data_IF_800680299704
#
_entry.id   IF_800680299704
#
_cell.length_a   1.000
_cell.length_b   1.000
_cell.length_c   1.000
_cell.angle_alpha   90.00
_cell.angle_beta   90.00
_cell.angle_gamma   90.00
#
_symmetry.space_group_name_H-M   'P 1'
#
loop_
_entity.id
_entity.type
_entity.pdbx_description
1 polymer ?
#
# COMPACT_ATOMS: atom_id res chain seq x y z
N UNK A 1 -17.93 10.75 -1.42
CA UNK A 1 -17.72 9.60 -1.15
C UNK A 1 -18.61 8.42 -1.19
N UNK A 2 -18.53 7.07 -1.71
CA UNK A 2 -18.97 6.46 -1.53
C UNK A 2 -18.73 4.96 -0.95
N UNK A 3 -19.60 4.60 0.17
CA UNK A 3 -19.25 3.31 0.82
C UNK A 3 -20.02 2.09 0.12
N UNK A 4 -19.76 0.47 0.51
CA UNK A 4 -20.62 -0.39 0.22
C UNK A 4 -20.07 -1.47 0.94
N UNK A 5 -21.13 -2.22 1.82
CA UNK A 5 -20.83 -3.35 2.64
C UNK A 5 -21.48 -4.76 2.11
N UNK A 6 -20.75 -5.92 1.78
CA UNK A 6 -21.52 -6.95 1.32
C UNK A 6 -20.98 -8.29 1.64
N UNK A 7 -21.39 -8.65 2.17
CA UNK A 7 -21.50 -10.40 2.33
C UNK A 7 -21.50 -11.20 0.97
N UNK A 8 -20.29 -12.29 0.77
CA UNK A 8 -20.67 -13.35 -0.10
C UNK A 8 -20.56 -14.36 1.12
N UNK A 9 -20.43 -15.84 -0.03
CA UNK A 9 -20.84 -17.04 0.97
C UNK A 9 -19.28 -17.15 1.77
N UNK A 10 -17.95 -16.80 1.93
CA UNK A 10 -16.84 -16.95 2.21
C UNK A 10 -15.98 -15.90 2.92
N UNK A 11 -16.81 -14.55 2.09
CA UNK A 11 -15.89 -13.27 2.56
C UNK A 11 -16.86 -11.93 2.81
N UNK A 12 -16.13 -11.37 3.41
CA UNK A 12 -16.97 -9.82 3.99
C UNK A 12 -15.66 -8.70 3.32
N UNK A 13 -16.74 -7.99 2.55
CA UNK A 13 -16.21 -7.11 1.61
C UNK A 13 -16.58 -5.54 1.90
N UNK A 14 -15.52 -4.88 2.30
CA UNK A 14 -15.85 -3.76 1.98
C UNK A 14 -14.96 -2.83 0.94
N UNK A 15 -15.60 -1.87 0.14
CA UNK A 15 -15.58 -1.19 -0.47
C UNK A 15 -16.41 0.81 0.03
N UNK A 16 -14.84 1.11 -0.22
CA UNK A 16 -15.17 2.60 -0.07
C UNK A 16 -14.28 3.61 -1.44
N UNK A 17 -15.06 4.59 -1.67
CA UNK A 17 -14.25 5.35 -3.08
C UNK A 17 -14.91 6.73 -2.77
N UNK A 18 -13.81 7.63 -3.57
CA UNK A 18 -14.13 8.72 -3.53
C UNK A 18 -13.82 9.81 -5.09
N UNK A 19 -13.83 10.32 -5.90
CA UNK A 19 -14.12 11.29 -7.07
C UNK A 19 -12.70 12.23 -7.01
N UNK A 20 -12.11 11.82 -6.28
CA UNK A 20 -11.06 13.13 -5.86
C UNK A 20 -9.76 12.81 -6.46
N UNK A 21 -8.71 13.59 -6.52
CA UNK A 21 -7.55 12.98 -7.63
C UNK A 21 -6.93 12.02 -7.62
N UNK A 22 -7.41 11.26 -6.47
CA UNK A 22 -6.62 9.64 -6.82
C UNK A 22 -5.51 9.75 -5.70
N UNK A 23 -5.19 8.74 -4.74
CA UNK A 23 -4.11 8.67 -3.92
C UNK A 23 -2.28 8.57 -4.59
N UNK A 24 -2.61 7.74 -5.44
CA UNK A 24 -1.34 7.71 -6.20
C UNK A 24 -1.09 8.96 -6.82
N UNK A 25 -1.69 9.56 -8.03
CA UNK A 25 -1.31 10.88 -8.14
C UNK A 25 -1.36 12.11 -7.27
N UNK A 26 -1.75 11.47 -6.05
CA UNK A 26 -1.61 12.94 -4.82
C UNK A 26 -0.50 13.06 -4.91
N UNK A 27 -0.05 11.34 -4.11
CA UNK A 27 1.17 11.35 -3.67
C UNK A 27 2.41 11.83 -4.82
N UNK A 28 2.15 10.80 -5.97
CA UNK A 28 3.40 11.28 -7.18
C UNK A 28 3.77 12.89 -7.06
N UNK A 29 2.69 13.71 -7.34
CA UNK A 29 2.91 15.03 -7.38
C UNK A 29 3.48 16.03 -6.43
N UNK A 30 2.90 15.56 -4.72
CA UNK A 30 3.90 15.73 -3.49
C UNK A 30 5.06 15.56 -3.89
N UNK A 31 5.04 14.42 -3.73
CA UNK A 31 6.81 14.29 -3.53
C UNK A 31 7.71 14.21 -4.52
N UNK A 32 7.13 14.36 -5.54
CA UNK A 32 7.32 14.95 -7.34
C UNK A 32 8.40 13.60 -7.97
N UNK A 33 7.46 12.67 -7.83
CA UNK A 33 8.32 11.08 -8.10
C UNK A 33 8.09 11.13 -9.76
N UNK A 34 8.50 10.22 -10.14
CA UNK A 34 9.07 9.95 -11.34
C UNK A 34 7.57 9.31 -12.21
N UNK A 35 7.41 8.76 -11.51
CA UNK A 35 5.51 7.94 -12.29
C UNK A 35 4.87 8.05 -10.88
N UNK A 36 3.33 7.14 -10.97
CA UNK A 36 2.11 6.35 -10.72
C UNK A 36 2.90 5.54 -9.77
N UNK A 37 3.84 4.66 -10.81
CA UNK A 37 4.15 3.07 -9.77
C UNK A 37 5.04 3.25 -8.95
N UNK A 38 5.86 4.44 -8.96
CA UNK A 38 6.60 4.69 -7.53
C UNK A 38 5.86 5.47 -6.61
N UNK A 39 4.80 6.13 -7.02
CA UNK A 39 3.89 6.12 -5.92
C UNK A 39 3.16 5.40 -5.00
N UNK A 40 2.94 4.27 -5.95
CA UNK A 40 2.16 2.96 -5.23
C UNK A 40 3.02 2.03 -4.47
N UNK A 41 4.58 2.10 -4.89
CA UNK A 41 5.56 1.29 -4.08
C UNK A 41 5.55 2.32 -2.57
N UNK A 42 5.34 3.87 -2.85
CA UNK A 42 5.53 4.56 -1.39
C UNK A 42 4.54 3.92 -0.43
N UNK A 43 3.87 4.09 -1.01
CA UNK A 43 2.04 3.32 -0.59
C UNK A 43 2.32 1.76 0.14
N UNK A 44 3.10 1.05 -0.87
CA UNK A 44 3.54 -0.30 -0.02
C UNK A 44 4.36 -0.18 0.82
N UNK A 45 5.53 0.47 1.08
CA UNK A 45 6.46 0.87 1.80
C UNK A 45 5.62 0.98 3.51
N UNK A 46 4.61 1.55 3.21
CA UNK A 46 4.11 2.08 4.80
C UNK A 46 4.33 3.03 5.55
N UNK A 47 5.16 4.25 5.16
CA UNK A 47 5.62 5.23 5.71
C UNK A 47 5.15 6.80 4.99
N UNK A 48 4.26 6.73 4.19
CA UNK A 48 3.77 7.49 3.45
C UNK A 48 2.78 8.64 3.60
N UNK A 49 3.07 9.85 4.51
CA UNK A 49 2.50 10.65 4.86
C UNK A 49 1.84 11.99 4.05
N UNK A 50 1.15 12.87 3.27
CA UNK A 50 0.61 14.17 2.52
C UNK A 50 0.82 14.92 3.98
N UNK A 51 0.46 14.47 5.04
CA UNK A 51 -0.02 16.24 6.23
C UNK A 51 0.90 15.51 7.20
N UNK A 52 2.19 15.67 7.40
CA UNK A 52 2.94 15.43 8.93
C UNK A 52 2.19 15.54 10.10
N UNK A 53 1.82 16.52 10.19
CA UNK A 53 1.71 17.89 11.13
C UNK A 53 -0.02 16.76 11.60
N UNK A 54 -0.79 16.16 10.66
CA UNK A 54 -1.67 15.31 11.33
C UNK A 54 -1.58 13.91 11.18
N UNK A 55 -0.88 13.14 10.78
CA UNK A 55 -0.72 11.74 10.07
C UNK A 55 0.42 11.34 10.38
N UNK A 56 1.13 10.30 11.09
CA UNK A 56 2.17 9.42 11.07
C UNK A 56 2.92 8.55 9.98
N UNK A 57 1.20 8.58 8.62
CA UNK A 57 2.03 7.72 7.54
C UNK A 57 1.95 6.20 7.98
N UNK A 58 1.42 6.18 8.99
CA UNK A 58 1.05 4.49 9.60
C UNK A 58 -0.36 3.84 9.32
N UNK A 59 -1.50 5.07 9.04
CA UNK A 59 -2.80 4.71 9.43
C UNK A 59 -3.07 3.53 8.25
N UNK A 60 -3.04 3.73 6.85
CA UNK A 60 -3.17 3.08 5.93
C UNK A 60 -2.27 1.61 6.15
N UNK A 61 -1.37 1.56 6.49
CA UNK A 61 -0.61 0.31 6.56
C UNK A 61 -1.04 -0.44 7.75
N UNK A 62 -1.90 0.45 8.73
CA UNK A 62 -2.43 -0.28 9.79
C UNK A 62 -3.73 -1.21 9.15
N UNK A 63 -4.52 -0.23 8.51
CA UNK A 63 -5.59 -0.88 7.63
C UNK A 63 -5.50 -1.99 7.17
N UNK A 64 -4.41 -1.81 6.37
CA UNK A 64 -3.63 -2.98 5.55
C UNK A 64 -3.57 -4.73 6.07
N UNK A 65 -3.02 -4.26 7.52
CA UNK A 65 -2.48 -5.28 8.49
C UNK A 65 -3.86 -6.03 8.46
N UNK A 66 -4.86 -5.53 8.90
CA UNK A 66 -6.02 -5.70 9.61
C UNK A 66 -7.22 -6.55 8.63
N UNK A 67 -6.57 -6.59 7.28
CA UNK A 67 -7.65 -7.23 6.30
C UNK A 67 -6.60 -8.58 5.83
N UNK A 68 -7.51 -9.59 5.40
CA UNK A 68 -6.98 -10.72 4.51
C UNK A 68 -6.37 -10.14 3.14
N UNK A 69 -7.02 -9.33 2.40
CA UNK A 69 -6.81 -8.70 1.36
C UNK A 69 -6.95 -7.29 1.07
N UNK A 70 -6.34 -6.50 0.41
CA UNK A 70 -6.79 -4.86 0.35
C UNK A 70 -5.83 -4.76 -0.68
N UNK A 71 -6.87 -3.98 -1.48
CA UNK A 71 -6.98 -3.14 -2.90
C UNK A 71 -7.55 -2.11 -2.73
N UNK A 72 -6.29 -1.47 -3.73
CA UNK A 72 -6.19 -0.16 -3.84
C UNK A 72 -6.19 0.31 -5.27
N UNK A 73 -7.01 1.00 -5.72
CA UNK A 73 -7.75 1.85 -7.10
C UNK A 73 -7.44 2.86 -7.60
N UNK A 74 -6.40 3.54 -8.07
CA UNK A 74 -6.20 4.97 -7.99
C UNK A 74 -5.51 5.39 -9.08
N UNK A 75 -5.80 6.23 -10.54
CA UNK A 75 -4.99 6.74 -11.10
C UNK A 75 -4.36 5.65 -11.87
N UNK A 76 -5.29 5.27 -12.65
CA UNK A 76 -4.95 4.33 -13.62
C UNK A 76 -3.92 2.64 -13.30
N UNK A 77 -3.99 2.69 -11.93
CA UNK A 77 -3.02 1.56 -11.46
C UNK A 77 -3.89 0.86 -10.04
N UNK A 78 -3.61 -0.49 -9.95
CA UNK A 78 -4.03 -1.13 -9.17
C UNK A 78 -3.24 -1.71 -7.97
N UNK A 79 -2.89 -1.42 -6.86
CA UNK A 79 -2.14 -1.67 -5.93
C UNK A 79 -3.11 -3.11 -4.94
N UNK A 80 -2.80 -4.06 -5.23
CA UNK A 80 -3.04 -5.52 -4.09
C UNK A 80 -1.90 -6.07 -3.15
N UNK A 81 -2.38 -6.16 -1.58
CA UNK A 81 -1.81 -6.49 -0.89
C UNK A 81 -2.55 -7.79 -0.24
N UNK A 82 -1.55 -8.75 -0.52
CA UNK A 82 -2.46 -10.14 0.10
C UNK A 82 -1.81 -10.76 1.19
N UNK A 83 -2.40 -10.87 2.40
CA UNK A 83 -1.85 -10.43 3.79
C UNK A 83 -1.43 -12.27 4.30
N UNK A 84 -1.96 -13.44 3.51
CA UNK A 84 -1.49 -14.58 4.23
C UNK A 84 0.20 -15.09 3.57
N UNK A 85 0.29 -14.47 2.22
CA UNK A 85 1.34 -14.64 1.74
C UNK A 85 2.78 -13.69 1.74
N UNK A 86 1.96 -11.98 2.31
CA UNK A 86 2.76 -10.85 2.31
C UNK A 86 2.97 -10.42 1.13
N UNK A 87 2.42 -10.56 -0.32
CA UNK A 87 2.62 -10.48 -1.51
C UNK A 87 2.11 -9.07 -1.98
N UNK A 88 2.84 -7.90 -2.34
CA UNK A 88 2.27 -6.96 -3.50
C UNK A 88 2.24 -7.30 -4.80
N UNK A 89 1.11 -6.74 -5.32
CA UNK A 89 0.55 -7.00 -6.48
C UNK A 89 0.54 -5.25 -7.37
N UNK A 90 0.88 -4.75 -8.68
CA UNK A 90 0.25 -3.77 -8.94
C UNK A 90 0.22 -4.12 -10.58
N UNK A 91 -0.53 -3.79 -10.82
CA UNK A 91 -1.44 -4.21 -12.16
C UNK A 91 -1.99 -2.70 -12.83
N UNK A 92 -2.98 -2.97 -13.75
CA UNK A 92 -3.15 -1.70 -14.33
C UNK A 92 -5.34 -1.46 -14.01
N UNK A 93 -5.35 -0.44 -13.94
CA UNK A 93 -6.99 0.11 -13.34
C UNK A 93 -7.38 0.69 -14.23
N UNK A 94 -8.85 0.58 -14.39
CA UNK A 94 -9.97 1.40 -15.07
C UNK A 94 -10.39 2.62 -14.29
N UNK A 95 -9.91 2.48 -12.93
CA UNK A 95 -9.91 3.86 -11.75
C UNK A 95 -8.78 5.21 -12.22
N UNK A 96 -9.40 5.75 -13.06
CA UNK A 96 -8.57 7.04 -13.31
C UNK A 96 -8.64 8.28 -12.65
N UNK A 97 -10.09 8.84 -11.57
CA UNK A 97 -10.22 9.38 -11.23
C UNK A 97 -10.10 8.98 -10.21
N UNK A 98 -9.93 9.59 -8.57
CA UNK A 98 -10.70 9.26 -7.53
C UNK A 98 -9.82 7.90 -6.59
N UNK A 99 -10.01 7.52 -5.75
CA UNK A 99 -9.96 6.32 -5.09
C UNK A 99 -10.42 5.22 -4.66
N UNK A 100 -10.04 3.77 -5.27
CA UNK A 100 -10.72 3.05 -4.37
C UNK A 100 -10.71 2.25 -3.58
N UNK A 101 -11.02 1.79 -2.51
CA UNK A 101 -10.11 1.32 -1.88
C UNK A 101 -10.99 -0.08 -1.47
N UNK A 102 -10.84 -1.35 -1.78
CA UNK A 102 -11.76 -2.76 -1.70
C UNK A 102 -10.81 -3.64 -0.59
N UNK A 103 -11.49 -4.04 0.69
CA UNK A 103 -10.91 -4.25 1.73
C UNK A 103 -11.84 -5.74 1.53
N UNK A 104 -11.27 -7.00 1.76
CA UNK A 104 -11.67 -8.16 1.88
C UNK A 104 -11.43 -8.86 3.27
N UNK A 105 -12.24 -9.59 4.55
CA UNK A 105 -11.91 -10.37 5.21
C UNK A 105 -12.41 -11.71 4.83
N UNK A 106 -11.32 -12.81 5.00
CA UNK A 106 -12.23 -14.44 4.60
C UNK A 106 -13.04 -14.87 6.03
N UNK A 107 -14.01 -15.57 5.74
CA UNK A 107 -14.92 -16.32 7.31
C UNK A 107 -13.90 -17.29 8.22
N UNK A 108 -13.27 -17.62 7.72
CA UNK A 108 -11.66 -18.45 8.50
C UNK A 108 -10.92 -17.96 8.41
N UNK A 109 -10.65 -16.66 8.64
CA UNK A 109 -9.36 -15.27 8.73
C UNK A 109 -9.13 -15.65 9.95
N UNK A 110 -7.58 -15.94 10.49
CA UNK A 110 -6.74 -15.82 11.68
C UNK A 110 -6.80 -15.10 11.93
N UNK A 111 -6.97 -14.13 11.66
CA UNK A 111 -6.32 -12.51 12.19
C UNK A 111 -6.56 -12.12 13.52
N UNK A 112 -5.85 -11.75 14.44
CA UNK A 112 -5.99 -11.59 15.70
C UNK A 112 -6.39 -10.24 15.30
N UNK A 113 -7.01 -9.40 15.64
CA UNK A 113 -7.25 -7.68 15.53
C UNK A 113 -6.56 -7.14 16.88
N UNK A 114 -6.86 -7.71 17.80
CA UNK A 114 -6.24 -7.22 19.11
C UNK A 114 -4.60 -6.99 19.03
N UNK A 115 -3.63 -8.62 18.46
CA UNK A 115 -2.61 -8.44 18.48
C UNK A 115 -2.06 -7.53 17.58
N UNK A 116 -2.28 -7.05 16.33
CA UNK A 116 -2.48 -6.16 15.32
C UNK A 116 -2.57 -4.73 16.14
N UNK A 117 -3.70 -4.87 16.42
CA UNK A 117 -3.31 -3.19 17.33
C UNK A 117 -2.47 -3.01 18.38
N UNK A 118 -1.99 -4.41 19.04
CA UNK A 118 -1.27 -3.86 20.22
C UNK A 118 0.01 -3.28 19.42
N UNK A 119 0.69 -4.51 18.43
CA UNK A 119 1.71 -4.05 17.18
C UNK A 119 1.83 -2.72 17.10
N UNK A 120 1.31 -2.53 16.79
CA UNK A 120 0.62 -0.54 15.84
C UNK A 120 1.05 -0.41 16.86
N UNK A 121 0.60 -0.15 17.98
CA UNK A 121 0.12 1.33 18.83
C UNK A 121 1.32 1.36 20.07
N UNK A 122 1.86 0.00 20.25
CA UNK A 122 2.61 0.05 21.20
C UNK A 122 4.17 -0.67 20.62
N UNK A 123 4.18 -1.32 19.55
CA UNK A 123 5.01 -1.90 18.47
C UNK A 123 5.73 -0.46 18.37
N UNK A 124 7.21 0.01 18.80
CA UNK A 124 8.08 0.85 17.47
C UNK A 124 7.86 -0.05 16.30
N UNK A 125 7.68 0.31 14.83
CA UNK A 125 8.03 0.09 14.12
C UNK A 125 8.76 0.82 13.13
N UNK A 126 10.39 0.19 13.41
CA UNK A 126 11.06 1.01 13.38
C UNK A 126 11.81 -0.14 12.01
N UNK A 127 11.27 -0.94 11.22
CA UNK A 127 11.24 -1.75 9.97
C UNK A 127 10.30 -1.53 9.12
N UNK A 128 10.97 -1.52 7.73
CA UNK A 128 10.29 -1.08 6.45
C UNK A 128 11.17 -2.76 5.33
N UNK A 129 9.59 -3.22 5.23
CA UNK A 129 9.54 -4.36 3.94
C UNK A 129 9.43 -3.50 2.43
N UNK A 130 10.50 -3.47 1.64
CA UNK A 130 10.42 -2.34 0.38
C UNK A 130 10.17 -3.91 -0.33
N UNK A 131 8.59 -3.73 -1.48
CA UNK A 131 8.57 -4.84 -2.42
C UNK A 131 9.28 -3.63 -3.48
N UNK A 132 10.38 -4.41 -3.56
CA UNK A 132 11.24 -4.16 -5.17
C UNK A 132 10.84 -5.24 -6.33
N UNK A 133 10.17 -5.53 -6.44
CA UNK A 133 9.60 -6.26 -7.45
C UNK A 133 8.60 -5.52 -8.39
N UNK A 134 7.82 -4.53 -7.37
CA UNK A 134 6.88 -3.59 -8.19
C UNK A 134 7.49 -2.53 -8.83
N UNK A 135 8.74 -2.09 -8.69
CA UNK A 135 9.48 -1.46 -9.44
C UNK A 135 10.48 -1.46 -10.84
N UNK A 136 9.39 -3.35 -10.99
CA UNK A 136 10.00 -3.80 -12.77
C UNK A 136 8.78 -3.22 -13.32
N UNK A 137 8.88 -2.30 -14.32
CA UNK A 137 7.86 -1.73 -15.66
C UNK A 137 7.62 -3.39 -16.41
N UNK A 138 8.52 -3.94 -16.70
CA UNK A 138 8.42 -4.92 -17.71
C UNK A 138 9.12 -6.72 -16.95
N UNK A 139 8.38 -7.64 -17.17
CA UNK A 139 8.85 -8.88 -17.21
C UNK A 139 10.22 -9.09 -17.27
N UNK A 140 11.21 -9.33 -16.34
CA UNK A 140 13.02 -9.44 -16.83
C UNK A 140 13.62 -7.47 -16.68
N UNK A 141 13.08 -6.70 -16.54
CA UNK A 141 13.68 -5.64 -16.01
C UNK A 141 14.11 -5.28 -14.58
N UNK A 142 15.26 -5.15 -14.77
CA UNK A 142 15.82 -4.96 -13.61
C UNK A 142 16.07 -3.53 -13.02
N UNK A 143 16.16 -3.52 -11.85
CA UNK A 143 15.97 -2.03 -11.05
C UNK A 143 17.65 -1.70 -11.15
N UNK A 144 17.89 -1.03 -12.24
CA UNK A 144 18.89 -0.51 -12.53
C UNK A 144 20.34 0.53 -12.32
N UNK A 145 18.95 1.35 -12.61
CA UNK A 145 18.91 2.62 -12.25
C UNK A 145 19.26 3.45 -11.23
N UNK A 146 20.13 4.73 -11.04
CA UNK A 146 20.19 5.61 -9.95
C UNK A 146 19.26 6.02 -9.47
N UNK A 147 18.56 6.23 -9.98
CA UNK A 147 16.84 7.29 -10.05
C UNK A 147 16.68 6.13 -9.08
N UNK A 148 15.88 4.97 -9.63
CA UNK A 148 15.42 3.83 -9.30
C UNK A 148 15.96 3.48 -7.71
N UNK A 149 17.16 3.04 -7.47
CA UNK A 149 17.62 3.02 -6.26
C UNK A 149 17.36 4.22 -5.59
N UNK A 150 17.55 5.57 -5.92
CA UNK A 150 17.41 7.03 -4.35
C UNK A 150 16.04 6.89 -4.25
N UNK A 151 15.02 6.49 -5.45
CA UNK A 151 13.66 6.47 -5.13
C UNK A 151 13.22 4.96 -3.99
N UNK A 152 14.03 4.13 -3.79
CA UNK A 152 13.78 2.67 -2.90
C UNK A 152 14.25 3.51 -1.46
N UNK A 153 15.35 4.29 -1.75
CA UNK A 153 15.67 4.84 -0.19
C UNK A 153 15.13 6.03 0.35
N UNK A 154 14.18 6.54 -0.35
CA UNK A 154 13.25 7.43 0.04
C UNK A 154 12.78 7.10 1.37
N UNK A 155 12.19 8.64 2.10
CA UNK A 155 11.40 7.77 3.45
C UNK A 155 11.69 6.58 4.34
N UNK A 156 13.15 6.28 4.42
CA UNK A 156 13.54 5.11 5.39
C UNK A 156 14.33 5.64 6.07
N UNK A 157 14.93 7.10 5.99
CA UNK A 157 16.12 7.12 7.19
C UNK A 157 16.08 6.93 8.54
N UNK A 158 15.13 6.65 8.78
CA UNK A 158 14.80 7.00 10.19
C UNK A 158 14.36 5.32 10.61
N UNK A 159 14.63 4.55 9.75
CA UNK A 159 13.99 3.10 9.96
C UNK A 159 15.09 2.11 10.29
N UNK A 160 15.53 1.55 11.60
CA UNK A 160 16.33 0.81 11.90
C UNK A 160 16.52 -0.68 11.15
N UNK A 161 15.25 -1.30 10.75
CA UNK A 161 15.88 -2.30 9.90
C UNK A 161 14.95 -2.12 8.39
N UNK A 162 15.54 -2.55 7.57
CA UNK A 162 15.27 -2.27 6.06
C UNK A 162 15.13 -3.85 5.18
N UNK A 163 14.07 -4.67 5.01
CA UNK A 163 14.39 -5.68 4.44
C UNK A 163 13.56 -5.30 3.18
N UNK A 164 14.52 -6.00 1.94
CA UNK A 164 14.19 -5.42 0.19
C UNK A 164 14.04 -7.20 -0.12
N UNK A 165 12.41 -7.32 -0.63
CA UNK A 165 11.92 -8.33 -1.02
C UNK A 165 11.77 -8.12 -2.37
N UNK A 166 12.24 -9.53 -2.94
CA UNK A 166 12.74 -9.01 -4.55
C UNK A 166 11.53 -10.09 -5.24
N UNK A 167 10.59 -11.21 -4.42
CA UNK A 167 9.62 -12.26 -4.88
C UNK A 167 8.94 -11.58 -5.58
#
# INVERSE_FOLDING_TARGET
LYYKLYLTHNDVHIIISDNGRGLFGHIQSLLELENIQVAAVEVAKGHVTTDPNFHSGDELNTVIQLFDKVTIDASGKSLTFINNTKDWMIKHSTQKHGTRIHLEIESNSQRNCKEIFQNIFYGKQNSVRIPINLLKIEEGELVNSRAQAQSILRNISDCKNIEFDFN
#
